data_IF_672162250479
#
_entry.id   IF_672162250479
#
_cell.length_a   1.000
_cell.length_b   1.000
_cell.length_c   1.000
_cell.angle_alpha   90.00
_cell.angle_beta   90.00
_cell.angle_gamma   90.00
#
_symmetry.space_group_name_H-M   'P 1'
#
loop_
_entity.id
_entity.type
_entity.pdbx_description
1 polymer ?
#
# COMPACT_ATOMS: atom_id res chain seq x y z
N UNK A 1 -15.48 -18.29 -0.16
CA UNK A 1 -13.73 -18.17 -0.09
C UNK A 1 -12.96 -17.72 -1.54
N UNK A 2 -14.16 -18.22 -2.71
CA UNK A 2 -13.39 -17.62 -3.89
C UNK A 2 -13.56 -16.40 -4.21
N UNK A 3 -14.07 -15.43 -3.95
CA UNK A 3 -14.41 -14.37 -3.81
C UNK A 3 -13.60 -13.35 -3.38
N UNK A 4 -12.96 -13.51 -2.31
CA UNK A 4 -12.05 -12.51 -1.70
C UNK A 4 -10.36 -12.81 -2.01
N UNK A 5 -10.06 -14.10 -2.67
CA UNK A 5 -8.78 -14.17 -3.68
C UNK A 5 -8.93 -13.04 -4.74
N UNK A 6 -9.62 -13.14 -5.64
CA UNK A 6 -9.52 -12.05 -6.36
C UNK A 6 -9.94 -10.77 -6.10
N UNK A 7 -10.98 -10.54 -5.00
CA UNK A 7 -10.96 -8.59 -4.51
C UNK A 7 -10.02 -8.15 -3.43
N UNK A 8 -8.92 -9.04 -2.80
CA UNK A 8 -8.09 -8.50 -2.02
C UNK A 8 -7.35 -7.47 -2.59
N UNK A 9 -6.70 -7.22 -3.95
CA UNK A 9 -6.43 -6.05 -4.53
C UNK A 9 -7.21 -5.03 -4.54
N UNK A 10 -6.48 -4.06 -3.76
CA UNK A 10 -7.11 -2.55 -4.09
C UNK A 10 -7.05 -2.01 -5.51
N UNK A 11 -5.81 -2.26 -6.73
CA UNK A 11 -5.66 -1.88 -7.68
C UNK A 11 -7.38 -2.24 -8.88
N UNK A 12 -7.83 -3.42 -8.17
CA UNK A 12 -8.90 -3.53 -9.66
C UNK A 12 -10.08 -2.84 -9.17
N UNK A 13 -10.10 -2.26 -8.22
CA UNK A 13 -11.28 -1.30 -8.16
C UNK A 13 -12.81 -1.95 -8.37
N UNK A 14 -12.95 -3.33 -7.65
CA UNK A 14 -14.18 -3.95 -7.30
C UNK A 14 -14.72 -3.19 -5.83
N UNK A 15 -15.94 -3.63 -5.83
CA UNK A 15 -16.54 -2.91 -4.26
C UNK A 15 -16.29 -4.37 -3.77
N UNK A 16 -15.57 -4.28 -2.48
CA UNK A 16 -15.54 -5.03 -1.53
C UNK A 16 -17.03 -5.25 -0.57
N UNK A 17 -17.75 -5.77 -1.24
CA UNK A 17 -18.92 -6.29 -0.40
C UNK A 17 -19.15 -6.84 1.03
N UNK A 18 -18.44 -7.81 1.22
CA UNK A 18 -18.27 -8.37 2.03
C UNK A 18 -16.84 -7.71 3.28
N UNK A 19 -17.73 -8.06 4.26
CA UNK A 19 -16.85 -7.43 6.06
C UNK A 19 -15.32 -8.57 5.68
N UNK A 20 -15.34 -9.91 5.79
CA UNK A 20 -14.08 -10.54 4.90
C UNK A 20 -13.32 -10.01 4.01
N UNK A 21 -14.11 -9.58 2.73
CA UNK A 21 -13.23 -9.21 1.72
C UNK A 21 -12.43 -7.62 2.44
N UNK A 22 -13.59 -7.17 2.81
CA UNK A 22 -12.79 -5.55 3.45
C UNK A 22 -11.14 -6.19 4.63
N UNK A 23 -11.40 -7.17 5.22
CA UNK A 23 -10.25 -7.27 6.21
C UNK A 23 -8.78 -7.83 5.22
N UNK A 24 -9.25 -8.68 4.62
CA UNK A 24 -8.27 -9.51 3.92
C UNK A 24 -7.56 -8.24 2.79
N UNK A 25 -7.92 -7.53 2.24
CA UNK A 25 -7.47 -6.36 1.66
C UNK A 25 -6.97 -5.35 2.66
N UNK A 26 -7.49 -5.24 4.00
CA UNK A 26 -6.55 -4.54 5.34
C UNK A 26 -5.11 -5.05 5.05
N UNK A 27 -5.30 -6.36 5.58
CA UNK A 27 -4.19 -7.28 6.07
C UNK A 27 -3.00 -7.13 5.00
N UNK A 28 -3.56 -7.34 3.89
CA UNK A 28 -2.55 -7.02 2.70
C UNK A 28 -1.64 -5.38 2.23
N UNK A 29 -3.07 -4.78 2.76
CA UNK A 29 -2.28 -2.88 2.58
C UNK A 29 -1.47 -3.14 3.31
N UNK A 30 -1.40 -3.39 4.90
CA UNK A 30 -0.92 -3.44 5.78
C UNK A 30 0.81 -3.97 5.76
N UNK A 31 0.39 -5.53 5.88
CA UNK A 31 1.78 -5.88 5.20
C UNK A 31 2.94 -5.26 3.95
N UNK A 32 2.10 -4.72 3.41
CA UNK A 32 2.94 -3.52 1.92
C UNK A 32 4.14 -2.66 3.03
N UNK A 33 4.01 -2.04 3.78
CA UNK A 33 4.59 -1.04 4.65
C UNK A 33 5.89 -1.73 5.24
N UNK A 34 5.78 -2.93 5.44
CA UNK A 34 6.94 -3.55 6.25
C UNK A 34 8.43 -4.17 4.57
N UNK A 35 7.42 -3.69 3.56
CA UNK A 35 8.48 -4.09 2.22
C UNK A 35 8.68 -3.18 1.67
N UNK A 36 8.84 -1.79 2.06
CA UNK A 36 9.67 -0.62 1.12
C UNK A 36 10.65 -0.57 0.65
N UNK A 37 11.59 -1.42 0.64
CA UNK A 37 12.74 -1.44 0.28
C UNK A 37 12.70 -2.26 -0.84
N UNK A 38 11.62 -3.50 -0.94
CA UNK A 38 11.49 -4.25 -2.09
C UNK A 38 10.87 -3.34 -2.91
N UNK A 39 9.85 -2.63 -2.99
CA UNK A 39 8.67 -1.87 -3.48
C UNK A 39 9.87 -0.74 -4.26
N UNK A 40 10.86 0.05 -3.94
CA UNK A 40 11.76 0.48 -4.35
C UNK A 40 12.48 0.07 -5.17
N UNK A 41 13.44 -1.44 -5.04
CA UNK A 41 13.77 -1.88 -5.54
C UNK A 41 13.21 -1.68 -6.95
N UNK A 42 11.73 -2.61 -6.84
CA UNK A 42 11.22 -2.49 -8.05
C UNK A 42 11.27 -1.66 -8.82
N UNK A 43 10.81 -0.06 -8.19
CA UNK A 43 10.80 1.02 -9.20
C UNK A 43 12.20 1.38 -9.87
N UNK A 44 13.30 1.22 -8.86
CA UNK A 44 14.39 1.60 -9.33
C UNK A 44 15.17 0.67 -10.31
N UNK A 45 14.90 -0.25 -9.93
CA UNK A 45 15.77 -1.75 -10.95
C UNK A 45 15.06 -2.19 -12.27
N UNK A 46 13.87 -2.65 -11.93
CA UNK A 46 13.08 -3.08 -12.76
C UNK A 46 11.86 -2.10 -13.55
N UNK A 47 11.54 -1.04 -13.29
CA UNK A 47 10.68 0.14 -13.85
C UNK A 47 11.79 1.00 -14.51
N UNK A 48 12.97 0.97 -14.44
CA UNK A 48 14.35 1.70 -14.57
C UNK A 48 14.17 2.56 -14.38
N UNK A 49 13.06 3.49 -13.65
CA UNK A 49 13.42 4.86 -12.92
C UNK A 49 14.41 5.46 -12.26
N UNK A 50 14.72 6.85 -12.41
CA UNK A 50 15.76 6.84 -11.37
C UNK A 50 15.67 7.37 -10.33
N UNK A 51 16.31 7.76 -9.31
CA UNK A 51 16.60 7.05 -7.74
C UNK A 51 15.05 8.23 -7.63
N UNK A 52 15.38 9.65 -7.77
CA UNK A 52 14.15 10.45 -7.36
C UNK A 52 12.86 9.67 -7.86
N UNK A 53 12.47 9.76 -8.80
CA UNK A 53 11.14 9.35 -9.75
C UNK A 53 10.91 8.10 -8.87
N UNK A 54 11.83 7.06 -8.64
CA UNK A 54 11.17 6.08 -7.71
C UNK A 54 10.89 6.34 -5.92
N UNK A 55 11.50 7.25 -5.37
CA UNK A 55 11.29 8.15 -4.25
C UNK A 55 9.56 8.42 -4.81
N UNK A 56 9.20 9.41 -5.39
CA UNK A 56 8.12 9.63 -5.23
C UNK A 56 6.86 8.43 -5.82
N UNK A 57 7.10 7.56 -6.84
CA UNK A 57 6.53 6.24 -7.53
C UNK A 57 6.18 5.50 -6.01
N UNK A 58 6.83 5.30 -4.82
CA UNK A 58 6.96 4.59 -3.60
C UNK A 58 6.29 5.31 -3.10
N UNK A 59 6.19 6.73 -2.82
CA UNK A 59 5.81 7.70 -1.81
C UNK A 59 4.14 7.71 -1.86
N UNK A 60 3.62 7.85 -3.91
CA UNK A 60 2.46 7.89 -4.80
C UNK A 60 1.71 6.79 -4.22
N UNK A 61 2.10 5.14 -4.62
CA UNK A 61 2.26 4.10 -4.01
C UNK A 61 1.44 3.58 -2.46
N UNK A 62 2.54 3.90 -1.82
CA UNK A 62 2.15 3.94 -0.21
C UNK A 62 0.82 5.25 0.24
N UNK A 63 0.93 6.00 -0.55
CA UNK A 63 -0.24 6.73 0.02
C UNK A 63 -1.63 6.26 -0.73
N UNK A 64 -1.63 5.90 -1.87
CA UNK A 64 -2.94 5.23 -2.01
C UNK A 64 -3.16 3.97 -1.64
N UNK A 65 -2.07 3.59 -1.00
CA UNK A 65 -2.70 2.24 -0.46
C UNK A 65 -3.01 2.52 0.98
N UNK A 66 -2.54 3.98 1.91
CA UNK A 66 -3.40 4.39 2.96
C UNK A 66 -4.46 4.52 2.65
N UNK A 67 -4.93 5.51 1.60
CA UNK A 67 -6.15 6.16 1.09
C UNK A 67 -7.31 4.56 0.90
N UNK A 68 -6.60 3.70 0.66
CA UNK A 68 -7.77 2.26 0.61
C UNK A 68 -8.04 1.91 2.11
N UNK A 69 -7.39 1.86 3.04
CA UNK A 69 -8.13 1.33 4.03
C UNK A 69 -9.43 2.13 4.49
N UNK A 70 -10.12 0.87 4.70
CA UNK A 70 -11.42 1.14 5.18
C UNK A 70 -11.89 1.45 7.12
N UNK A 71 -11.04 0.61 7.28
CA UNK A 71 -11.30 0.50 8.99
C UNK A 71 -10.57 1.92 9.49
N UNK A 72 -10.97 3.11 10.31
CA UNK A 72 -10.00 3.44 11.24
C UNK A 72 -9.30 3.31 12.08
N UNK A 73 -9.50 1.85 12.47
CA UNK A 73 -8.72 1.46 13.55
C UNK A 73 -6.96 1.04 13.01
N UNK A 74 -7.52 0.77 11.16
CA UNK A 74 -6.22 0.17 10.82
C UNK A 74 -5.56 1.62 10.26
N UNK A 75 -5.87 2.46 9.93
CA UNK A 75 -5.29 3.93 9.75
C UNK A 75 -4.51 3.93 10.54
N UNK A 76 -4.47 4.31 12.43
CA UNK A 76 -4.24 4.78 13.63
C UNK A 76 -3.06 3.61 13.19
N UNK A 77 -3.58 2.30 13.23
CA UNK A 77 -2.25 1.36 13.79
C UNK A 77 -0.90 1.66 12.53
N UNK A 78 -1.39 2.13 11.39
CA UNK A 78 -0.14 2.58 10.69
C UNK A 78 0.02 3.29 10.11
N UNK A 79 -0.51 5.00 10.92
CA UNK A 79 -0.31 5.79 11.05
C UNK A 79 1.41 6.66 11.13
N UNK A 80 2.01 5.78 12.29
CA UNK A 80 3.45 6.04 12.64
C UNK A 80 4.22 5.72 11.63
N UNK A 81 4.09 4.49 11.16
CA UNK A 81 5.10 4.15 9.65
C UNK A 81 4.78 4.83 8.54
N UNK A 82 3.45 5.15 7.79
CA UNK A 82 3.17 5.93 6.58
C UNK A 82 3.84 7.28 6.73
N UNK A 83 3.67 8.02 8.47
CA UNK A 83 4.78 9.03 8.59
C UNK A 83 6.00 9.41 8.37
N UNK A 84 6.45 8.10 9.31
CA UNK A 84 7.95 7.66 8.47
C UNK A 84 8.34 7.75 7.27
N UNK A 85 7.91 7.08 6.43
CA UNK A 85 8.10 6.91 5.27
C UNK A 85 7.89 8.25 4.38
N UNK A 86 6.89 8.60 4.92
CA UNK A 86 7.31 10.50 3.78
C UNK A 86 8.12 11.15 4.37
N UNK A 87 8.49 11.65 5.82
CA UNK A 87 9.93 11.89 6.07
C UNK A 87 10.98 11.03 5.16
N UNK A 88 11.28 9.59 5.27
CA UNK A 88 12.24 9.24 4.28
C UNK A 88 12.27 9.45 2.75
N UNK A 89 10.97 9.57 2.56
CA UNK A 89 11.25 9.38 1.01
C UNK A 89 10.85 11.30 0.45
N UNK A 90 10.38 12.30 1.19
CA UNK A 90 10.11 13.64 1.27
C UNK A 90 11.74 14.10 1.19
N UNK A 91 12.48 14.04 -0.13
CA UNK A 91 14.21 14.61 0.49
C UNK A 91 14.71 14.98 -1.63
#
# INVERSE_FOLDING_TARGET
MEKCILNHRGSQGKERGTLEEQIVAEADVLANFDEISGIFKAAFVYEGLTQAQARESVLQKLTNKFNQLHFEKSKEIIRPKFEAVKILLEK
#
